data_IF_976157987471
#
_entry.id   IF_976157987471
#
_cell.length_a   1.000
_cell.length_b   1.000
_cell.length_c   1.000
_cell.angle_alpha   90.00
_cell.angle_beta   90.00
_cell.angle_gamma   90.00
#
_symmetry.space_group_name_H-M   'P 1'
#
loop_
_entity.id
_entity.type
_entity.pdbx_description
1 polymer ?
#
# COMPACT_ATOMS: atom_id res chain seq x y z
N UNK A 1 -53.79 -1.05 -55.20
CA UNK A 1 -55.00 -0.26 -55.35
C UNK A 1 -55.99 -0.39 -54.09
N UNK A 2 -56.36 0.38 -52.89
CA UNK A 2 -56.78 0.63 -51.85
C UNK A 2 -54.81 1.19 -50.58
N UNK A 3 -55.09 2.60 -50.15
CA UNK A 3 -55.68 3.46 -50.00
C UNK A 3 -56.59 3.95 -49.17
N UNK A 4 -56.08 4.24 -47.92
CA UNK A 4 -56.52 4.94 -46.83
C UNK A 4 -56.68 4.04 -45.46
N UNK A 5 -55.93 4.92 -44.23
CA UNK A 5 -56.45 6.09 -43.91
C UNK A 5 -55.20 6.26 -42.46
N UNK A 6 -54.48 7.93 -42.79
CA UNK A 6 -53.65 7.93 -42.06
C UNK A 6 -54.70 9.17 -40.86
N UNK A 7 -54.57 8.70 -39.61
CA UNK A 7 -55.00 9.18 -38.22
C UNK A 7 -53.92 9.85 -37.70
N UNK A 8 -53.68 11.18 -37.91
CA UNK A 8 -52.81 11.92 -36.86
C UNK A 8 -53.05 12.27 -35.82
N UNK A 9 -52.94 12.07 -34.68
CA UNK A 9 -52.98 12.36 -33.02
C UNK A 9 -52.60 14.09 -32.99
N UNK A 10 -53.73 14.86 -32.02
CA UNK A 10 -53.90 16.63 -32.26
C UNK A 10 -52.50 16.99 -31.53
N UNK A 11 -51.97 17.96 -31.51
CA UNK A 11 -51.27 18.48 -30.75
C UNK A 11 -51.42 19.06 -29.49
N UNK A 12 -49.77 18.89 -28.72
CA UNK A 12 -49.50 19.50 -27.83
C UNK A 12 -48.68 20.70 -28.04
N UNK A 13 -49.41 21.97 -28.26
CA UNK A 13 -48.65 22.99 -28.11
C UNK A 13 -48.44 23.48 -26.86
N UNK A 14 -46.81 23.65 -26.22
CA UNK A 14 -46.93 23.66 -24.82
C UNK A 14 -45.06 24.23 -24.71
N UNK A 15 -44.61 25.07 -26.06
CA UNK A 15 -43.52 25.55 -25.40
C UNK A 15 -43.19 26.95 -24.76
N UNK A 16 -42.55 26.36 -23.34
CA UNK A 16 -42.51 27.58 -22.47
C UNK A 16 -41.00 27.84 -22.63
N UNK A 17 -40.73 29.32 -22.88
CA UNK A 17 -39.64 29.76 -22.79
C UNK A 17 -39.41 30.80 -22.04
N UNK A 18 -38.82 30.16 -20.51
CA UNK A 18 -38.61 30.86 -19.54
C UNK A 18 -37.72 30.25 -18.46
N UNK A 19 -35.97 30.10 -18.50
CA UNK A 19 -35.59 31.63 -18.11
C UNK A 19 -34.23 31.55 -18.47
N UNK A 20 -33.20 31.97 -18.87
CA UNK A 20 -31.89 31.66 -18.81
C UNK A 20 -31.08 32.54 -17.65
N UNK A 21 -31.33 31.80 -16.44
CA UNK A 21 -29.88 32.68 -15.30
C UNK A 21 -28.90 33.52 -16.10
N UNK A 22 -28.30 34.17 -15.58
CA UNK A 22 -27.77 35.09 -16.09
C UNK A 22 -26.63 34.54 -14.59
N UNK A 23 -25.47 33.97 -15.52
CA UNK A 23 -24.17 33.50 -14.81
C UNK A 23 -23.55 34.69 -13.80
N UNK A 24 -23.52 34.54 -12.35
CA UNK A 24 -23.35 35.54 -11.65
C UNK A 24 -21.73 35.38 -11.68
N UNK A 25 -20.86 36.78 -12.29
CA UNK A 25 -19.74 37.02 -12.33
C UNK A 25 -19.34 36.78 -10.58
N UNK A 26 -18.10 36.15 -10.79
CA UNK A 26 -16.98 35.90 -9.33
C UNK A 26 -16.44 37.37 -9.16
N UNK A 27 -16.90 37.45 -7.83
CA UNK A 27 -16.15 39.10 -7.55
C UNK A 27 -14.41 39.10 -7.90
N UNK A 28 -14.08 40.03 -8.63
CA UNK A 28 -12.44 40.16 -8.62
C UNK A 28 -12.10 41.00 -7.79
N UNK A 29 -11.21 40.49 -6.52
CA UNK A 29 -10.72 41.19 -5.47
C UNK A 29 -10.65 40.46 -4.17
N UNK A 30 -9.49 39.65 -3.66
CA UNK A 30 -9.24 39.50 -2.74
C UNK A 30 -7.97 38.84 -2.94
N UNK A 31 -6.58 39.99 -3.38
CA UNK A 31 -6.08 40.36 -2.62
C UNK A 31 -4.90 38.66 -1.86
N UNK A 32 -3.77 39.11 -2.50
CA UNK A 32 -2.54 39.21 -2.07
C UNK A 32 -2.96 38.66 -0.77
N UNK A 33 -2.23 37.70 -0.27
CA UNK A 33 -1.90 36.78 0.45
C UNK A 33 -0.34 35.82 0.52
N UNK A 34 0.68 36.50 0.25
CA UNK A 34 2.00 36.05 -0.04
C UNK A 34 2.06 35.71 1.72
N UNK A 35 1.97 34.99 1.78
CA UNK A 35 3.10 33.95 3.13
C UNK A 35 4.04 33.31 2.64
N UNK A 36 4.72 34.26 2.58
CA UNK A 36 6.63 33.86 2.73
C UNK A 36 6.22 33.43 4.26
N UNK A 37 6.60 32.47 4.28
CA UNK A 37 7.19 31.13 5.37
C UNK A 37 8.23 31.04 5.36
N UNK A 38 9.36 32.01 5.60
CA UNK A 38 10.83 31.75 6.59
C UNK A 38 11.11 30.49 6.28
N UNK A 39 11.44 30.13 5.62
CA UNK A 39 13.02 29.75 5.33
C UNK A 39 14.00 29.62 6.20
N UNK A 40 13.69 29.14 7.98
CA UNK A 40 14.33 28.88 8.89
C UNK A 40 15.65 28.44 9.15
N UNK A 41 16.59 28.42 8.77
CA UNK A 41 18.18 28.17 8.56
C UNK A 41 18.09 26.60 9.73
N UNK A 42 18.97 26.34 8.44
CA UNK A 42 19.99 25.01 8.81
C UNK A 42 21.63 25.70 7.87
N UNK A 43 21.96 26.59 8.39
CA UNK A 43 23.35 26.74 7.64
C UNK A 43 24.15 25.84 8.59
N UNK A 44 24.63 24.66 9.09
CA UNK A 44 25.03 24.36 9.58
C UNK A 44 26.81 24.26 8.81
N UNK A 45 27.13 25.37 9.24
CA UNK A 45 28.68 25.42 8.82
C UNK A 45 29.56 24.01 9.32
N UNK A 46 30.36 23.46 8.78
CA UNK A 46 31.44 22.67 9.23
C UNK A 46 32.56 23.06 9.04
N UNK A 47 32.87 24.31 10.46
CA UNK A 47 33.92 24.54 11.01
C UNK A 47 35.61 23.71 10.84
N UNK A 48 36.00 23.30 9.79
CA UNK A 48 36.98 22.45 9.44
C UNK A 48 38.10 22.89 10.22
N UNK A 49 38.50 22.73 11.42
CA UNK A 49 40.26 23.05 11.97
C UNK A 49 40.90 22.93 10.90
N UNK A 50 42.30 24.09 10.79
CA UNK A 50 43.25 24.08 10.24
C UNK A 50 44.34 22.81 10.51
N UNK A 51 44.51 22.11 9.05
CA UNK A 51 45.68 21.58 8.84
C UNK A 51 46.85 21.51 9.23
N UNK A 52 46.89 21.47 10.74
CA UNK A 52 48.85 22.33 10.80
C UNK A 52 49.63 20.31 10.33
N UNK A 53 49.93 21.31 9.43
CA UNK A 53 51.04 20.36 8.51
C UNK A 53 52.33 20.81 9.43
N UNK A 54 52.68 19.75 10.79
CA UNK A 54 53.39 19.37 11.21
C UNK A 54 54.74 18.29 10.19
N UNK A 55 55.26 19.16 9.22
CA UNK A 55 56.44 18.23 8.46
C UNK A 55 57.82 18.94 9.59
N UNK A 56 57.68 17.57 10.13
CA UNK A 56 59.02 17.63 11.10
C UNK A 56 59.32 16.05 11.82
N UNK A 57 59.36 14.95 10.92
CA UNK A 57 59.54 13.77 12.20
C UNK A 57 60.61 12.63 10.76
N UNK A 58 61.74 13.25 10.77
CA UNK A 58 62.51 12.32 10.16
C UNK A 58 62.58 11.12 10.36
N UNK A 59 62.55 10.07 9.69
CA UNK A 59 62.60 8.74 9.76
C UNK A 59 63.82 8.08 10.10
N UNK A 60 63.83 7.53 11.50
CA UNK A 60 64.96 6.67 12.24
C UNK A 60 65.42 5.75 11.12
N UNK A 61 66.93 5.86 11.19
CA UNK A 61 67.36 4.62 9.97
C UNK A 61 66.80 2.92 10.30
N UNK A 62 66.96 2.68 9.10
CA UNK A 62 66.00 1.29 8.73
C UNK A 62 67.03 0.34 9.87
N UNK A 63 66.30 -0.23 10.81
CA UNK A 63 66.35 -1.22 11.29
C UNK A 63 65.26 -2.22 10.59
N UNK A 64 66.43 -3.09 9.66
CA UNK A 64 65.93 -3.91 8.98
C UNK A 64 65.37 -5.30 10.16
N UNK A 65 64.61 -5.25 10.88
CA UNK A 65 63.54 -6.01 11.94
C UNK A 65 63.13 -6.66 10.70
N UNK A 66 63.38 -7.63 10.72
CA UNK A 66 62.54 -8.88 9.65
C UNK A 66 61.15 -9.18 10.06
N UNK A 67 60.05 -8.34 9.56
CA UNK A 67 59.01 -8.57 9.74
C UNK A 67 58.91 -10.43 9.41
N UNK A 68 59.14 -11.38 10.57
CA UNK A 68 58.05 -12.54 10.45
C UNK A 68 56.78 -11.90 9.98
N UNK A 69 56.20 -12.35 8.66
CA UNK A 69 54.84 -12.66 8.53
C UNK A 69 54.78 -13.45 9.60
N UNK A 70 53.55 -12.82 10.42
CA UNK A 70 52.70 -13.96 11.23
C UNK A 70 52.29 -14.71 10.55
N UNK A 71 52.50 -15.99 10.67
CA UNK A 71 52.00 -17.10 9.97
C UNK A 71 50.12 -16.96 10.07
N UNK A 72 49.39 -16.98 9.40
CA UNK A 72 48.03 -16.68 9.49
C UNK A 72 48.04 -18.24 9.92
N UNK A 73 47.61 -18.48 10.85
CA UNK A 73 47.06 -19.88 11.66
C UNK A 73 45.83 -20.39 10.65
N UNK A 74 45.80 -21.73 9.56
CA UNK A 74 44.56 -21.88 9.08
C UNK A 74 43.67 -22.61 10.27
N UNK A 75 42.65 -22.61 10.08
CA UNK A 75 41.76 -23.24 10.53
C UNK A 75 41.81 -24.50 10.33
N UNK A 76 41.80 -25.60 12.16
CA UNK A 76 41.88 -27.18 11.74
C UNK A 76 40.51 -27.47 11.15
N UNK A 77 40.36 -28.83 10.42
CA UNK A 77 39.44 -29.54 9.68
C UNK A 77 38.58 -29.60 10.80
N UNK A 78 39.09 -30.15 12.22
CA UNK A 78 38.51 -30.65 12.91
C UNK A 78 37.52 -29.17 14.12
N UNK A 79 37.84 -27.88 13.80
CA UNK A 79 37.53 -26.78 14.16
C UNK A 79 36.15 -26.22 13.22
N UNK A 80 36.57 -26.08 11.64
CA UNK A 80 35.64 -25.91 10.96
C UNK A 80 34.37 -27.22 11.05
N UNK A 81 34.50 -28.09 11.31
CA UNK A 81 33.88 -29.07 11.52
C UNK A 81 32.96 -28.84 12.83
N UNK A 82 33.54 -28.87 13.72
CA UNK A 82 33.23 -28.10 15.26
C UNK A 82 31.68 -27.12 15.00
N UNK A 83 32.15 -25.95 14.38
CA UNK A 83 31.78 -24.60 14.01
C UNK A 83 30.81 -25.12 13.22
N UNK A 84 30.83 -25.68 11.94
CA UNK A 84 29.79 -25.87 10.43
C UNK A 84 29.16 -26.89 11.93
N UNK A 85 28.57 -27.66 12.61
CA UNK A 85 27.96 -28.58 13.74
C UNK A 85 27.10 -27.39 14.49
N UNK A 86 27.90 -26.94 15.02
CA UNK A 86 27.37 -25.68 15.86
C UNK A 86 26.27 -24.28 15.03
N UNK A 87 26.64 -24.52 13.80
CA UNK A 87 25.96 -23.60 13.40
C UNK A 87 24.33 -24.33 12.25
N UNK A 88 24.83 -25.71 12.19
CA UNK A 88 23.63 -26.58 11.67
C UNK A 88 22.59 -26.92 12.89
N UNK A 89 23.13 -27.26 14.15
CA UNK A 89 22.09 -27.37 15.58
C UNK A 89 21.45 -25.61 15.92
N UNK A 90 22.18 -24.45 15.43
CA UNK A 90 21.39 -23.53 15.99
C UNK A 90 20.91 -23.11 14.59
N UNK A 91 20.78 -23.29 13.60
CA UNK A 91 19.93 -23.03 12.65
C UNK A 91 18.72 -24.20 12.54
N UNK A 92 18.95 -25.08 13.04
CA UNK A 92 17.49 -26.13 12.99
C UNK A 92 16.48 -25.66 13.88
N UNK A 93 17.15 -24.83 15.27
CA UNK A 93 16.08 -24.08 15.85
C UNK A 93 15.52 -22.67 15.78
N UNK A 94 16.81 -21.45 14.73
CA UNK A 94 16.50 -20.63 14.55
C UNK A 94 15.25 -20.42 13.48
N UNK A 95 15.81 -20.93 12.28
CA UNK A 95 14.93 -21.17 10.88
C UNK A 95 13.25 -21.34 11.11
N UNK A 96 12.40 -22.30 11.85
CA UNK A 96 11.48 -22.30 12.39
C UNK A 96 10.60 -21.19 12.41
N UNK A 97 11.64 -20.75 13.79
CA UNK A 97 10.98 -19.16 14.40
C UNK A 97 10.79 -18.31 13.59
N UNK A 98 11.84 -18.24 12.60
CA UNK A 98 12.29 -17.12 11.76
C UNK A 98 10.98 -17.12 10.88
N UNK A 99 11.01 -18.40 10.28
CA UNK A 99 9.91 -18.41 8.85
C UNK A 99 8.46 -17.68 9.87
N UNK A 100 8.05 -18.53 11.05
CA UNK A 100 6.56 -18.60 11.44
C UNK A 100 6.52 -16.90 11.75
N UNK A 101 7.40 -16.42 12.06
CA UNK A 101 7.60 -14.36 12.55
C UNK A 101 7.44 -13.78 11.04
N UNK A 102 7.98 -14.16 10.35
CA UNK A 102 8.35 -14.09 8.55
C UNK A 102 6.66 -14.05 7.80
N UNK A 103 5.92 -15.05 8.32
CA UNK A 103 4.60 -15.31 8.12
C UNK A 103 3.47 -14.49 8.78
N UNK A 104 3.94 -14.32 10.19
CA UNK A 104 2.56 -13.54 11.06
C UNK A 104 2.91 -11.61 10.57
N UNK A 105 4.25 -11.57 10.54
CA UNK A 105 3.88 -10.23 9.62
C UNK A 105 3.73 -9.79 8.19
N UNK A 106 3.67 -10.85 7.07
CA UNK A 106 3.30 -10.76 5.67
C UNK A 106 1.82 -11.07 6.32
N UNK A 107 1.12 -11.42 6.41
CA UNK A 107 -0.05 -11.37 6.63
C UNK A 107 -1.33 -10.57 7.39
N UNK A 108 -0.37 -9.93 8.52
CA UNK A 108 -0.29 -8.78 9.20
C UNK A 108 -0.56 -7.63 8.14
N UNK A 109 0.55 -7.13 7.32
CA UNK A 109 0.88 -6.78 5.88
C UNK A 109 -0.39 -6.65 5.29
N UNK A 110 -0.51 -8.07 4.79
CA UNK A 110 -1.68 -7.93 4.23
C UNK A 110 -3.01 -7.56 4.48
N UNK A 111 -3.26 -8.13 5.44
CA UNK A 111 -4.63 -7.63 6.55
C UNK A 111 -5.01 -6.14 6.45
N UNK A 112 -3.45 -5.46 6.79
CA UNK A 112 -3.62 -3.94 6.67
C UNK A 112 -4.17 -3.07 5.58
N UNK A 113 -3.06 -3.79 4.61
CA UNK A 113 -3.24 -3.27 3.09
C UNK A 113 -4.91 -3.57 2.48
N UNK A 114 -5.98 -4.77 3.40
CA UNK A 114 -7.17 -4.58 2.83
C UNK A 114 -8.19 -3.93 3.48
N UNK A 115 -7.75 -3.61 4.91
CA UNK A 115 -8.20 -2.34 6.11
C UNK A 115 -8.03 -1.38 4.97
N UNK A 116 -6.91 -0.46 4.58
CA UNK A 116 -6.21 0.60 3.96
C UNK A 116 -6.95 0.59 2.74
N UNK A 117 -7.67 -0.18 2.03
CA UNK A 117 -7.89 -0.16 0.74
C UNK A 117 -9.85 0.07 1.00
N UNK A 118 -10.18 -0.79 1.98
CA UNK A 118 -11.38 -0.72 2.26
C UNK A 118 -12.21 0.37 2.73
N UNK A 119 -10.91 1.27 3.66
CA UNK A 119 -11.40 2.31 4.15
C UNK A 119 -11.15 3.42 2.79
N UNK A 120 -10.41 3.18 2.07
CA UNK A 120 -10.08 4.54 1.00
C UNK A 120 -11.44 3.93 0.28
N UNK A 121 -11.83 3.05 -0.67
CA UNK A 121 -12.92 2.74 -1.27
C UNK A 121 -14.39 3.57 -0.69
N UNK A 122 -14.47 3.64 0.70
CA UNK A 122 -15.64 4.27 1.60
C UNK A 122 -15.23 5.70 1.56
N UNK A 123 -14.34 6.00 2.00
CA UNK A 123 -14.36 7.13 1.96
C UNK A 123 -14.77 8.23 0.34
N UNK A 124 -14.13 7.40 -0.40
CA UNK A 124 -14.55 8.30 -2.00
C UNK A 124 -15.34 7.77 -2.57
N UNK A 125 -16.47 6.60 -1.99
CA UNK A 125 -17.99 6.52 -2.31
C UNK A 125 -18.42 8.17 -1.91
N UNK A 126 -18.13 7.72 -0.56
CA UNK A 126 -18.84 9.44 0.36
C UNK A 126 -18.36 10.70 -0.28
N UNK A 127 -17.39 10.85 -0.66
CA UNK A 127 -16.70 12.00 -1.43
C UNK A 127 -17.21 12.12 -2.65
N UNK A 128 -17.21 11.12 -3.84
CA UNK A 128 -17.95 11.29 -4.73
C UNK A 128 -19.15 10.94 -5.22
N UNK A 129 -19.81 11.01 -3.93
CA UNK A 129 -21.19 10.16 -4.34
C UNK A 129 -21.54 9.29 -4.88
N UNK A 130 -20.43 8.39 -5.12
CA UNK A 130 -20.21 7.25 -6.33
C UNK A 130 -20.82 6.35 -5.52
N UNK A 131 -21.07 4.66 -5.50
CA UNK A 131 -21.31 3.53 -5.71
C UNK A 131 -19.86 3.01 -5.41
N UNK A 132 -18.67 2.31 -4.86
CA UNK A 132 -17.66 1.36 -4.72
C UNK A 132 -18.04 0.29 -4.38
N UNK A 133 -16.95 -0.41 -4.62
CA UNK A 133 -17.21 -1.68 -4.95
C UNK A 133 -16.04 -2.87 -4.65
N UNK A 134 -15.10 -3.61 -3.94
CA UNK A 134 -13.98 -4.47 -3.52
C UNK A 134 -14.34 -5.81 -3.51
N UNK A 135 -13.99 -6.44 -4.87
CA UNK A 135 -14.16 -7.48 -5.25
C UNK A 135 -12.49 -7.98 -4.98
N UNK A 136 -12.78 -9.91 -3.70
CA UNK A 136 -11.91 -10.50 -3.81
C UNK A 136 -11.69 -11.66 -5.20
N UNK A 137 -10.40 -12.48 -5.11
CA UNK A 137 -10.75 -13.84 -5.99
C UNK A 137 -9.57 -14.66 -5.20
N UNK A 138 -10.31 -15.27 -4.59
CA UNK A 138 -9.42 -16.43 -4.04
C UNK A 138 -8.73 -17.34 -5.18
N UNK A 139 -9.41 -17.95 -6.51
CA UNK A 139 -8.49 -18.58 -7.09
C UNK A 139 -6.89 -17.82 -8.18
N UNK A 140 -7.53 -16.18 -8.08
CA UNK A 140 -6.47 -15.35 -8.56
C UNK A 140 -5.77 -14.82 -7.48
N UNK A 141 -5.82 -14.93 -6.07
CA UNK A 141 -5.31 -14.17 -4.81
C UNK A 141 -5.11 -12.69 -4.82
N UNK A 142 -6.18 -12.27 -5.86
CA UNK A 142 -6.30 -10.71 -5.75
C UNK A 142 -7.59 -9.74 -5.19
N UNK A 143 -7.33 -8.78 -4.95
CA UNK A 143 -8.54 -7.84 -4.55
C UNK A 143 -8.66 -6.54 -5.64
N UNK A 144 -9.71 -6.62 -6.53
CA UNK A 144 -9.92 -5.39 -7.23
C UNK A 144 -10.66 -4.43 -6.93
N UNK A 145 -10.35 -3.08 -6.64
CA UNK A 145 -11.35 -1.92 -6.67
C UNK A 145 -11.82 -1.78 -8.04
N UNK A 146 -13.46 -1.73 -7.90
CA UNK A 146 -14.44 -1.40 -9.11
C UNK A 146 -14.75 -0.43 -9.09
N UNK A 147 -14.47 0.13 -10.35
CA UNK A 147 -14.56 1.89 -10.37
C UNK A 147 -13.71 2.99 -9.78
N UNK A 148 -12.44 2.31 -9.24
CA UNK A 148 -11.59 2.47 -8.98
C UNK A 148 -9.90 2.71 -10.11
N UNK A 149 -9.84 3.52 -11.23
CA UNK A 149 -8.31 3.33 -11.60
C UNK A 149 -7.08 3.05 -11.41
N UNK A 150 -6.01 2.39 -11.72
CA UNK A 150 -4.97 2.31 -10.67
C UNK A 150 -4.21 4.07 -10.88
N UNK A 151 -3.72 4.64 -9.87
CA UNK A 151 -3.23 5.81 -9.93
C UNK A 151 -2.12 5.85 -10.51
N UNK A 152 -1.38 4.98 -11.01
CA UNK A 152 -0.15 4.90 -12.20
C UNK A 152 -0.35 4.34 -13.71
N UNK A 153 -1.67 3.94 -13.13
CA UNK A 153 -2.13 3.74 -14.50
C UNK A 153 -3.70 3.90 -14.82
N UNK A 154 -3.99 4.87 -14.97
CA UNK A 154 -5.67 5.00 -14.96
C UNK A 154 -6.49 4.75 -15.81
N UNK A 155 -5.64 3.96 -17.16
CA UNK A 155 -6.79 3.03 -17.93
C UNK A 155 -7.01 1.91 -17.75
N UNK A 156 -6.12 1.56 -16.19
CA UNK A 156 -6.14 -0.04 -15.30
C UNK A 156 -7.47 -0.13 -14.08
N UNK A 157 -8.05 -1.05 -14.22
CA UNK A 157 -8.18 -1.11 -12.65
C UNK A 157 -7.51 -1.34 -12.00
N UNK A 158 -7.46 -0.74 -10.43
CA UNK A 158 -6.52 -1.10 -8.87
C UNK A 158 -6.84 -2.29 -8.79
N UNK A 159 -5.43 -3.30 -8.55
CA UNK A 159 -5.62 -4.48 -8.57
C UNK A 159 -4.45 -4.40 -8.03
N UNK A 160 -4.66 -5.41 -6.48
CA UNK A 160 -3.77 -5.97 -5.35
C UNK A 160 -3.56 -7.18 -5.18
N UNK A 161 -2.49 -8.01 -6.12
CA UNK A 161 -2.14 -9.56 -5.81
C UNK A 161 -1.34 -9.77 -4.70
N UNK A 162 -1.66 -10.61 -3.80
CA UNK A 162 -1.54 -11.40 -2.24
C UNK A 162 -0.37 -12.39 -2.58
N UNK A 163 -0.68 -12.59 -3.57
CA UNK A 163 0.02 -14.65 -3.95
C UNK A 163 1.61 -13.77 -4.32
N UNK A 164 1.97 -12.39 -4.34
CA UNK A 164 3.34 -11.92 -4.67
C UNK A 164 3.97 -11.10 -3.66
N UNK A 165 5.36 -10.60 -3.78
CA UNK A 165 5.89 -9.87 -3.19
C UNK A 165 4.75 -8.33 -3.26
N UNK A 166 4.91 -7.42 -1.27
CA UNK A 166 5.49 -7.80 -0.47
C UNK A 166 5.05 -9.16 0.13
N UNK A 167 3.79 -9.33 -0.25
CA UNK A 167 2.44 -10.35 0.84
C UNK A 167 2.52 -11.39 0.85
N UNK A 168 3.06 -12.59 -0.25
CA UNK A 168 3.16 -13.72 -0.57
C UNK A 168 1.75 -14.32 0.51
N UNK A 169 0.74 -14.30 0.75
CA UNK A 169 -0.62 -14.03 0.98
C UNK A 169 -1.30 -14.86 0.46
N UNK A 170 -2.16 -16.08 0.71
CA UNK A 170 -3.61 -16.65 0.07
C UNK A 170 -4.86 -15.92 0.48
N UNK A 171 -5.78 -15.88 0.02
CA UNK A 171 -6.97 -15.88 0.22
C UNK A 171 -7.86 -17.01 0.15
N UNK A 172 -7.94 -17.41 1.35
CA UNK A 172 -8.73 -18.53 2.07
C UNK A 172 -9.85 -18.62 1.83
N UNK A 173 -10.57 -17.90 2.49
CA UNK A 173 -12.07 -17.14 2.81
C UNK A 173 -12.45 -16.50 2.41
N UNK A 174 -13.71 -16.29 2.38
CA UNK A 174 -14.56 -14.84 2.02
C UNK A 174 -15.71 -14.86 1.80
N UNK A 175 -16.22 -13.99 2.86
CA UNK A 175 -17.93 -13.82 3.09
C UNK A 175 -18.82 -12.60 3.01
N UNK A 176 -19.12 -11.62 1.97
CA UNK A 176 -20.19 -10.25 2.14
C UNK A 176 -21.30 -10.81 2.48
N UNK A 177 -21.89 -11.42 3.44
CA UNK A 177 -23.46 -11.88 3.06
C UNK A 177 -23.46 -12.70 1.89
N UNK A 178 -22.91 -14.00 1.61
CA UNK A 178 -23.13 -14.48 0.77
C UNK A 178 -22.38 -14.07 -1.12
N UNK A 179 -21.71 -13.05 -0.73
CA UNK A 179 -21.18 -12.12 -2.27
C UNK A 179 -19.20 -12.31 -2.02
N UNK A 180 -19.47 -12.02 -3.46
CA UNK A 180 -18.21 -12.24 -3.50
C UNK A 180 -16.99 -10.65 -3.29
N UNK A 181 -18.23 -9.52 -3.61
CA UNK A 181 -17.43 -8.54 -3.32
C UNK A 181 -18.30 -7.50 -2.18
N UNK A 182 -17.32 -6.81 -1.62
CA UNK A 182 -17.85 -5.48 -0.61
C UNK A 182 -18.40 -4.39 -1.26
N UNK A 183 -19.56 -3.85 -0.68
CA UNK A 183 -20.31 -3.23 -1.60
C UNK A 183 -20.73 -2.05 -1.06
N UNK A 184 -19.80 -0.58 -1.18
CA UNK A 184 -20.35 0.54 -0.48
C UNK A 184 -21.68 1.49 -1.47
N UNK A 185 -22.75 2.28 -0.63
CA UNK A 185 -23.17 3.15 -1.49
C UNK A 185 -22.77 4.22 -1.77
N UNK A 186 -23.01 5.48 -1.97
CA UNK A 186 -22.85 6.90 -2.08
C UNK A 186 -22.80 7.50 -0.67
N UNK A 187 -23.32 6.92 0.18
CA UNK A 187 -22.99 7.27 1.70
C UNK A 187 -21.82 6.82 2.48
N UNK A 188 -20.85 5.98 1.60
CA UNK A 188 -19.85 5.61 2.51
C UNK A 188 -20.55 3.98 3.05
N UNK A 189 -21.51 3.85 3.18
CA UNK A 189 -22.13 2.74 3.77
C UNK A 189 -21.95 1.30 3.36
N UNK A 190 -21.68 0.09 4.13
CA UNK A 190 -21.90 -0.82 3.40
C UNK A 190 -23.38 -1.71 3.12
N UNK A 191 -23.51 -2.15 2.18
CA UNK A 191 -24.61 -3.17 2.00
C UNK A 191 -24.45 -3.76 2.84
N UNK A 192 -23.62 -4.46 3.33
CA UNK A 192 -23.70 -5.59 4.16
C UNK A 192 -22.42 -5.75 5.54
N UNK A 193 -22.39 -6.59 5.82
CA UNK A 193 -20.98 -6.89 6.92
C UNK A 193 -20.49 -8.41 6.48
N UNK A 194 -18.91 -8.28 6.89
CA UNK A 194 -18.12 -9.52 6.11
C UNK A 194 -17.20 -10.08 6.46
N UNK A 195 -16.89 -10.99 6.32
CA UNK A 195 -14.77 -11.53 6.55
C UNK A 195 -13.94 -12.06 5.04
N UNK A 196 -12.81 -11.54 5.31
CA UNK A 196 -11.85 -12.11 4.52
C UNK A 196 -11.15 -12.69 5.47
N UNK A 197 -10.75 -14.16 5.11
CA UNK A 197 -9.15 -14.64 5.72
C UNK A 197 -8.36 -14.80 4.86
N UNK A 198 -6.93 -14.53 5.37
CA UNK A 198 -6.09 -14.38 4.79
C UNK A 198 -5.00 -15.80 5.40
N UNK A 199 -4.06 -16.24 4.56
CA UNK A 199 -2.58 -17.01 5.12
C UNK A 199 -1.65 -17.02 4.31
N UNK A 200 -0.71 -16.80 5.40
CA UNK A 200 0.89 -16.97 4.94
C UNK A 200 1.70 -18.57 5.63
N UNK A 201 1.48 -19.14 4.90
CA UNK A 201 2.16 -20.56 5.46
C UNK A 201 1.11 -21.27 6.96
N UNK A 202 1.26 -21.34 7.90
CA UNK A 202 0.70 -21.90 8.52
C UNK A 202 -0.14 -20.84 9.70
N UNK A 203 0.13 -19.90 8.93
CA UNK A 203 -0.78 -18.44 10.11
C UNK A 203 -1.92 -17.63 9.31
N UNK A 204 -2.89 -17.63 9.93
CA UNK A 204 -4.33 -17.42 9.42
C UNK A 204 -4.43 -16.07 10.58
N UNK A 205 -5.24 -14.96 9.21
CA UNK A 205 -5.74 -13.57 9.96
C UNK A 205 -7.12 -13.55 9.69
N UNK A 206 -8.06 -12.77 10.03
CA UNK A 206 -9.46 -12.31 9.29
C UNK A 206 -9.55 -10.80 9.38
N UNK A 207 -10.18 -10.74 8.32
CA UNK A 207 -9.86 -8.94 8.67
C UNK A 207 -11.49 -9.19 8.48
N UNK A 208 -12.30 -8.81 9.63
CA UNK A 208 -14.06 -8.08 9.91
C UNK A 208 -14.52 -6.93 9.10
N UNK A 209 -15.26 -6.77 8.10
CA UNK A 209 -15.81 -5.30 8.28
C UNK A 209 -17.46 -5.45 9.28
N UNK A 210 -17.41 -4.48 9.72
CA UNK A 210 -18.77 -4.21 10.04
C UNK A 210 -19.94 -3.79 8.98
N UNK A 211 -20.89 -4.66 9.70
CA UNK A 211 -22.42 -4.24 8.49
C UNK A 211 -22.70 -2.94 8.98
N UNK A 212 -22.58 -1.98 9.98
CA UNK A 212 -23.49 -0.88 9.67
C UNK A 212 -22.69 0.35 9.83
N UNK A 213 -21.15 0.38 9.85
CA UNK A 213 -20.39 1.23 10.05
C UNK A 213 -19.37 1.12 9.17
N UNK A 214 -19.51 -0.26 8.10
CA UNK A 214 -18.32 -0.58 7.05
C UNK A 214 -16.78 0.04 7.75
N UNK A 215 -16.83 -0.31 9.18
CA UNK A 215 -14.99 -0.20 9.70
C UNK A 215 -14.83 -1.59 9.13
N UNK A 216 -13.21 -1.96 9.12
CA UNK A 216 -12.54 -3.07 8.89
C UNK A 216 -11.93 -3.16 9.95
N UNK A 217 -11.69 -4.35 10.30
CA UNK A 217 -10.88 -4.78 11.78
C UNK A 217 -10.48 -5.75 11.28
N UNK A 218 -8.98 -6.08 11.76
CA UNK A 218 -8.61 -7.52 11.84
C UNK A 218 -8.41 -8.19 13.28
N UNK A 219 -9.27 -9.48 13.37
CA UNK A 219 -9.12 -10.54 14.39
C UNK A 219 -8.48 -11.53 14.48
#
# INVERSE_FOLDING_TARGET
MNRREVREPPGVAGQHPAARRPARKPPANEARRTVSTTARLWRVQPTMPPLRRNLLCSPPPSEAGTRRLRACRGFSLLELACVTALVAITAAIALPRYADSLARYRVELACRRIIADLNLIRMRAWAQGTCESARFDPDAETMTLICDPDINFPSRNYIVHFNQAPYYADIVERDFSGRTFMYYNRYGQPCGGGYVVLRVGNVQRKVVVDGQTGKAVME
#
